data_IF_133629259336
#
_entry.id   IF_133629259336
#
_cell.length_a   1.000
_cell.length_b   1.000
_cell.length_c   1.000
_cell.angle_alpha   90.00
_cell.angle_beta   90.00
_cell.angle_gamma   90.00
#
_symmetry.space_group_name_H-M   'P 1'
#
loop_
_entity.id
_entity.type
_entity.pdbx_description
1 polymer ?
#
# COMPACT_ATOMS: atom_id res chain seq x y z
N UNK A 1 5.99 38.58 33.29
CA UNK A 1 6.65 37.40 32.36
C UNK A 1 8.04 37.91 32.06
N UNK A 2 8.65 39.14 31.96
CA UNK A 2 10.26 38.99 31.36
C UNK A 2 10.88 38.79 33.11
N UNK A 3 10.43 39.05 34.44
CA UNK A 3 11.60 38.29 35.57
C UNK A 3 11.50 36.85 35.57
N UNK A 4 10.36 35.80 34.96
CA UNK A 4 10.94 34.46 34.79
C UNK A 4 12.25 34.34 33.96
N UNK A 5 12.31 34.88 32.48
CA UNK A 5 13.15 34.93 31.84
C UNK A 5 14.48 35.09 31.86
N UNK A 6 14.76 36.27 33.32
CA UNK A 6 15.65 36.81 33.63
C UNK A 6 16.40 35.94 34.54
N UNK A 7 15.41 34.79 35.03
CA UNK A 7 16.07 34.19 36.54
C UNK A 7 16.85 32.74 35.41
N UNK A 8 16.29 32.56 34.30
CA UNK A 8 16.86 31.43 34.04
C UNK A 8 18.45 31.66 32.78
N UNK A 9 18.37 32.97 32.59
CA UNK A 9 19.77 33.55 32.26
C UNK A 9 20.69 33.90 32.54
N UNK A 10 20.47 33.97 34.25
CA UNK A 10 21.28 34.77 35.28
C UNK A 10 21.80 33.80 35.80
N UNK A 11 21.97 32.29 35.72
CA UNK A 11 22.35 31.13 36.17
C UNK A 11 23.14 30.50 35.15
N UNK A 12 24.08 31.10 34.30
CA UNK A 12 25.41 30.32 33.38
C UNK A 12 26.01 29.61 34.23
N UNK A 13 26.01 29.31 35.36
CA UNK A 13 26.84 27.96 35.75
C UNK A 13 26.29 27.05 36.17
N UNK A 14 25.49 26.75 34.80
CA UNK A 14 24.85 25.15 34.67
C UNK A 14 25.85 24.39 34.01
N UNK A 15 26.06 23.29 35.02
CA UNK A 15 26.73 22.24 35.36
C UNK A 15 26.40 21.39 33.77
N UNK A 16 27.68 21.32 33.14
CA UNK A 16 27.90 21.30 31.76
C UNK A 16 27.16 19.87 31.59
N UNK A 17 27.28 19.25 32.68
CA UNK A 17 26.72 17.67 32.80
C UNK A 17 25.37 17.26 32.95
N UNK A 18 24.30 18.88 33.59
CA UNK A 18 23.13 18.89 33.74
C UNK A 18 22.19 19.40 32.55
N UNK A 19 23.06 19.82 31.34
CA UNK A 19 22.88 20.87 30.12
C UNK A 19 22.87 19.21 29.25
N UNK A 20 24.04 18.64 29.21
CA UNK A 20 24.00 17.56 28.26
C UNK A 20 23.29 16.43 28.89
N UNK A 21 22.73 16.24 30.63
CA UNK A 21 21.40 15.09 30.63
C UNK A 21 19.99 15.50 30.28
N UNK A 22 19.57 17.22 30.37
CA UNK A 22 18.79 17.42 29.71
C UNK A 22 18.23 17.83 28.33
N UNK A 23 19.40 17.79 27.53
CA UNK A 23 19.47 17.70 26.12
C UNK A 23 19.40 15.99 26.01
N UNK A 24 19.94 15.09 26.27
CA UNK A 24 19.87 13.27 25.97
C UNK A 24 18.09 13.30 26.28
N UNK A 25 17.86 13.90 27.74
CA UNK A 25 16.50 13.53 28.00
C UNK A 25 15.84 13.59 26.64
N UNK A 26 15.75 15.55 26.13
CA UNK A 26 14.74 15.84 25.22
C UNK A 26 14.83 14.96 23.98
N UNK A 27 15.97 14.44 23.71
CA UNK A 27 15.81 13.74 22.48
C UNK A 27 15.75 12.61 22.56
N UNK A 28 16.32 11.80 23.11
CA UNK A 28 15.51 10.31 23.91
C UNK A 28 13.63 10.53 23.40
N UNK A 29 13.22 11.47 24.89
CA UNK A 29 11.95 11.28 25.02
C UNK A 29 10.93 11.80 24.28
N UNK A 30 11.34 13.23 22.93
CA UNK A 30 11.01 14.05 22.13
C UNK A 30 10.96 13.42 21.03
N UNK A 31 12.23 13.84 20.25
CA UNK A 31 12.87 13.89 19.28
C UNK A 31 12.41 12.32 19.08
N UNK A 32 12.87 11.24 19.18
CA UNK A 32 12.86 9.78 19.20
C UNK A 32 11.51 9.42 18.61
N UNK A 33 10.53 9.31 19.73
CA UNK A 33 9.67 9.02 19.41
C UNK A 33 8.45 9.67 17.82
N UNK A 34 8.92 11.04 17.82
CA UNK A 34 8.58 12.13 16.77
C UNK A 34 8.98 11.29 15.59
N UNK A 35 10.24 10.88 15.47
CA UNK A 35 10.64 10.51 14.22
C UNK A 35 10.35 9.06 13.96
N UNK A 36 10.31 8.43 14.67
CA UNK A 36 9.79 7.02 15.11
C UNK A 36 8.48 6.99 14.33
N UNK A 37 7.38 7.87 14.33
CA UNK A 37 5.90 8.09 13.48
C UNK A 37 5.94 8.34 12.51
N UNK A 38 6.74 9.23 12.47
CA UNK A 38 7.41 9.55 10.69
C UNK A 38 7.94 8.41 10.08
N UNK A 39 8.33 7.88 10.40
CA UNK A 39 8.75 6.83 9.46
C UNK A 39 7.78 5.74 9.38
N UNK A 40 7.35 5.23 10.32
CA UNK A 40 6.42 4.63 10.70
C UNK A 40 5.05 4.68 9.13
N UNK A 41 4.70 6.32 9.70
CA UNK A 41 4.30 6.73 8.55
C UNK A 41 4.57 6.58 7.00
N UNK A 42 5.37 7.07 6.64
CA UNK A 42 6.39 6.77 5.66
C UNK A 42 6.08 5.66 4.88
N UNK A 43 6.39 4.06 6.51
CA UNK A 43 6.93 2.85 5.57
C UNK A 43 5.14 2.70 5.22
N UNK A 44 4.55 2.58 5.58
CA UNK A 44 2.71 2.38 5.34
C UNK A 44 2.64 3.22 3.87
N UNK A 45 3.15 4.21 3.81
CA UNK A 45 2.61 4.78 2.68
C UNK A 45 3.64 3.82 1.35
N UNK A 46 4.99 3.95 1.71
CA UNK A 46 5.65 3.12 0.43
C UNK A 46 4.79 1.79 0.36
N UNK A 47 4.64 0.83 1.53
CA UNK A 47 3.70 -0.28 1.54
C UNK A 47 3.08 -0.15 0.25
N UNK A 48 1.75 0.93 0.75
CA UNK A 48 0.31 1.02 -0.15
C UNK A 48 0.62 1.32 -1.82
N UNK A 49 1.79 2.23 -1.87
CA UNK A 49 2.18 2.40 -3.18
C UNK A 49 2.83 0.59 -3.71
N UNK A 50 3.24 -0.02 -3.00
CA UNK A 50 3.76 -1.49 -3.67
C UNK A 50 2.40 -2.26 -4.07
N UNK A 51 1.97 -2.38 -3.32
CA UNK A 51 0.45 -3.04 -3.24
C UNK A 51 -0.22 -2.28 -4.41
N UNK A 52 -0.57 -1.04 -4.54
CA UNK A 52 -1.20 -0.53 -5.86
C UNK A 52 -0.50 -0.66 -7.05
N UNK A 53 0.70 -0.85 -7.12
CA UNK A 53 1.95 -1.15 -8.30
C UNK A 53 1.43 -2.16 -8.46
N UNK A 54 1.74 -3.27 -7.52
CA UNK A 54 1.06 -4.92 -8.37
C UNK A 54 -0.48 -5.30 -8.36
N UNK A 55 -0.96 -4.16 -7.99
CA UNK A 55 -2.74 -4.55 -8.60
C UNK A 55 -3.15 -3.70 -10.26
N UNK A 56 -2.19 -2.46 -10.55
CA UNK A 56 -2.20 -1.72 -11.46
C UNK A 56 -1.27 -2.84 -12.81
N UNK A 57 -0.47 -3.92 -12.55
CA UNK A 57 0.75 -4.39 -13.35
C UNK A 57 -0.27 -5.66 -13.27
N UNK A 58 -0.89 -6.51 -12.35
CA UNK A 58 -1.62 -7.23 -12.56
C UNK A 58 -3.27 -7.17 -13.29
N UNK A 59 -3.53 -5.92 -13.32
CA UNK A 59 -5.07 -5.40 -13.92
C UNK A 59 -4.45 -5.45 -15.86
N UNK A 60 -3.03 -4.70 -15.97
CA UNK A 60 -2.72 -4.70 -17.27
C UNK A 60 -2.20 -6.28 -17.87
N UNK A 61 -1.51 -6.86 -17.10
CA UNK A 61 -1.02 -8.15 -17.39
C UNK A 61 -2.43 -8.95 -17.60
N UNK A 62 -3.41 -8.95 -17.23
CA UNK A 62 -4.89 -9.87 -16.87
C UNK A 62 -5.10 -9.21 -18.70
N UNK A 63 -5.23 -8.06 -18.51
CA UNK A 63 -5.92 -7.75 -19.91
C UNK A 63 -5.27 -8.18 -21.42
N UNK A 64 -3.75 -8.01 -20.89
CA UNK A 64 -2.99 -8.35 -22.48
C UNK A 64 -3.68 -10.46 -22.37
N UNK A 65 -3.48 -10.83 -21.57
CA UNK A 65 -3.49 -11.85 -21.73
C UNK A 65 -4.92 -12.47 -22.15
N UNK A 66 -6.11 -11.84 -21.56
CA UNK A 66 -7.26 -11.74 -22.47
C UNK A 66 -7.30 -11.34 -23.92
N UNK A 67 -6.88 -10.20 -24.02
CA UNK A 67 -6.22 -9.81 -25.45
C UNK A 67 -6.07 -10.38 -26.64
N UNK A 68 -4.73 -11.55 -26.25
CA UNK A 68 -4.13 -12.19 -26.76
C UNK A 68 -5.28 -13.68 -27.58
N UNK A 69 -5.51 -14.06 -25.78
CA UNK A 69 -6.68 -15.23 -26.52
C UNK A 69 -7.75 -14.86 -27.66
N UNK A 70 -8.42 -13.92 -27.67
CA UNK A 70 -8.99 -13.54 -28.19
C UNK A 70 -8.75 -12.73 -29.99
N UNK A 71 -7.85 -12.63 -29.77
CA UNK A 71 -7.07 -12.20 -31.21
C UNK A 71 -7.09 -13.46 -31.90
N UNK A 72 -6.82 -15.14 -31.09
CA UNK A 72 -6.29 -16.67 -31.52
C UNK A 72 -7.47 -16.83 -32.07
N UNK A 73 -9.10 -16.28 -31.12
CA UNK A 73 -10.23 -17.33 -31.83
C UNK A 73 -11.04 -16.38 -32.61
N UNK A 74 -11.14 -15.11 -32.62
CA UNK A 74 -11.80 -14.22 -33.32
C UNK A 74 -13.50 -13.96 -32.76
N UNK A 75 -13.43 -14.26 -31.84
CA UNK A 75 -14.71 -14.42 -30.50
C UNK A 75 -14.33 -13.62 -29.12
N UNK A 76 -14.50 -12.33 -29.00
CA UNK A 76 -14.63 -12.05 -27.87
C UNK A 76 -15.80 -12.20 -27.03
N UNK A 77 -15.24 -13.88 -26.15
CA UNK A 77 -16.56 -14.54 -25.27
C UNK A 77 -15.09 -14.86 -23.97
N UNK A 78 -15.46 -13.82 -23.30
CA UNK A 78 -14.51 -13.46 -22.14
C UNK A 78 -14.82 -14.46 -20.75
N UNK A 79 -14.63 -15.59 -21.17
CA UNK A 79 -15.25 -16.04 -19.72
C UNK A 79 -14.93 -15.26 -18.14
N UNK A 80 -15.55 -15.06 -17.46
CA UNK A 80 -15.53 -14.51 -16.09
C UNK A 80 -14.58 -14.88 -15.26
N UNK A 81 -14.36 -16.84 -14.80
CA UNK A 81 -13.92 -17.80 -14.05
C UNK A 81 -12.55 -17.82 -14.60
N UNK A 82 -12.21 -17.62 -15.94
CA UNK A 82 -10.79 -17.91 -16.55
C UNK A 82 -10.01 -16.83 -16.30
N UNK A 83 -10.65 -15.46 -16.35
CA UNK A 83 -10.11 -14.07 -15.75
C UNK A 83 -9.77 -14.08 -14.69
N UNK A 84 -10.23 -14.35 -14.05
CA UNK A 84 -10.49 -14.48 -12.08
C UNK A 84 -9.47 -15.31 -11.54
N UNK A 85 -8.83 -16.31 -12.35
CA UNK A 85 -7.97 -17.52 -12.29
C UNK A 85 -6.66 -16.98 -12.46
N UNK A 86 -6.21 -16.09 -14.10
CA UNK A 86 -5.66 -15.56 -14.21
C UNK A 86 -4.99 -14.73 -13.22
N UNK A 87 -6.22 -13.54 -12.83
CA UNK A 87 -5.90 -12.99 -11.91
C UNK A 87 -5.49 -12.71 -10.64
N UNK A 88 -5.90 -13.85 -9.91
CA UNK A 88 -5.06 -15.03 -8.59
C UNK A 88 -3.71 -15.49 -9.01
N UNK A 89 -3.40 -15.67 -9.73
CA UNK A 89 -1.81 -16.50 -10.49
C UNK A 89 -1.46 -15.13 -10.61
N UNK A 90 -1.55 -14.02 -11.00
CA UNK A 90 -0.41 -12.63 -11.19
C UNK A 90 -0.67 -12.04 -10.24
N UNK A 91 -1.81 -11.91 -9.51
CA UNK A 91 -1.96 -11.40 -8.16
C UNK A 91 -0.82 -11.77 -7.36
N UNK A 92 -1.02 -13.30 -6.57
CA UNK A 92 -0.58 -14.14 -6.24
C UNK A 92 1.30 -13.57 -6.27
N UNK A 93 1.68 -13.43 -7.55
CA UNK A 93 3.51 -13.69 -8.08
C UNK A 93 3.70 -12.34 -7.84
N UNK A 94 2.94 -11.49 -8.17
CA UNK A 94 3.50 -10.04 -7.79
C UNK A 94 3.05 -9.44 -5.95
N UNK A 95 2.42 -10.17 -5.49
CA UNK A 95 2.43 -9.80 -4.17
C UNK A 95 3.48 -11.02 -3.15
N UNK A 96 3.73 -12.05 -3.81
CA UNK A 96 4.71 -12.88 -3.27
C UNK A 96 3.82 -13.49 -2.16
N UNK A 97 2.47 -14.56 -2.79
CA UNK A 97 1.37 -15.12 -2.13
C UNK A 97 1.54 -16.36 -2.97
N UNK A 98 1.39 -17.52 -1.95
CA UNK A 98 0.77 -18.80 -2.35
C UNK A 98 -0.83 -18.49 -3.52
N UNK A 99 -0.39 -20.07 -3.62
CA UNK A 99 -2.12 -19.50 -5.20
C UNK A 99 -3.28 -19.79 -4.25
N UNK A 100 -3.56 -19.89 -2.89
CA UNK A 100 -4.77 -19.77 -2.22
C UNK A 100 -4.48 -18.34 -1.41
N UNK A 101 -3.61 -17.38 -1.86
CA UNK A 101 -3.60 -15.88 -1.52
C UNK A 101 -3.00 -15.76 -0.30
N UNK A 102 -2.64 -17.00 0.23
CA UNK A 102 -2.02 -16.51 2.03
C UNK A 102 -0.39 -16.10 1.33
N UNK A 103 -0.24 -15.64 2.59
CA UNK A 103 1.36 -14.38 2.21
C UNK A 103 2.44 -15.66 2.83
N UNK A 104 3.48 -15.55 2.08
CA UNK A 104 4.95 -15.99 1.73
C UNK A 104 5.99 -14.86 3.34
N UNK A 105 6.89 -15.77 3.40
CA UNK A 105 8.05 -15.01 4.32
C UNK A 105 8.17 -13.80 3.76
N UNK A 106 8.47 -13.57 2.52
CA UNK A 106 8.87 -12.28 1.85
C UNK A 106 7.34 -11.73 1.52
N UNK A 107 6.44 -11.73 1.11
CA UNK A 107 4.83 -11.19 0.95
C UNK A 107 5.64 -9.66 2.00
N UNK A 108 4.71 -8.62 1.18
CA UNK A 108 4.36 -7.68 1.97
C UNK A 108 2.97 -7.49 2.55
N UNK A 109 1.96 -8.78 2.47
CA UNK A 109 0.67 -8.80 2.90
C UNK A 109 1.43 -9.63 4.33
N UNK A 110 0.64 -9.26 5.69
CA UNK A 110 0.53 -10.03 6.51
C UNK A 110 -0.32 -11.67 6.81
N UNK A 111 -1.36 -11.27 6.43
CA UNK A 111 -2.47 -12.41 6.15
C UNK A 111 -3.09 -12.61 4.98
N UNK A 112 -4.14 -13.22 4.69
CA UNK A 112 -4.52 -13.69 3.07
C UNK A 112 -5.42 -12.90 2.62
N UNK A 113 -5.28 -12.21 1.22
CA UNK A 113 -5.48 -11.58 0.32
C UNK A 113 -6.96 -11.80 -0.06
N UNK A 114 -7.90 -11.06 0.32
CA UNK A 114 -8.97 -10.92 -0.50
C UNK A 114 -9.33 -10.37 -1.75
N UNK A 115 -9.95 -10.78 -2.98
CA UNK A 115 -10.10 -9.90 -4.14
C UNK A 115 -11.48 -9.85 -3.90
N UNK A 116 -12.42 -8.81 -3.51
CA UNK A 116 -13.93 -8.45 -3.02
C UNK A 116 -14.45 -8.53 -4.20
N UNK A 117 -14.34 -7.77 -5.77
CA UNK A 117 -14.47 -7.62 -6.84
C UNK A 117 -13.35 -7.45 -7.75
N UNK A 118 -13.89 -8.62 -8.54
CA UNK A 118 -13.24 -8.47 -10.27
C UNK A 118 -14.42 -7.92 -11.38
N UNK A 119 -14.32 -7.09 -12.01
CA UNK A 119 -15.32 -6.79 -12.97
C UNK A 119 -14.52 -6.38 -14.61
N UNK A 120 -15.06 -6.79 -15.32
CA UNK A 120 -14.39 -6.93 -17.10
C UNK A 120 -15.43 -5.77 -17.66
N UNK A 121 -14.93 -4.95 -17.99
CA UNK A 121 -15.87 -3.73 -18.97
C UNK A 121 -15.51 -3.91 -20.11
N UNK A 122 -15.98 -4.70 -21.21
CA UNK A 122 -15.67 -4.73 -22.63
C UNK A 122 -16.50 -4.46 -23.76
N UNK A 123 -17.61 -3.77 -23.44
CA UNK A 123 -18.41 -3.36 -24.34
C UNK A 123 -19.50 -2.60 -23.26
N UNK A 124 -20.52 -1.78 -24.94
CA UNK A 124 -21.46 -0.70 -24.33
C UNK A 124 -20.98 0.57 -23.66
N UNK A 125 -20.03 1.00 -23.75
CA UNK A 125 -19.11 2.10 -23.54
C UNK A 125 -20.20 3.91 -24.08
N UNK A 126 -19.85 4.59 -23.43
CA UNK A 126 -19.76 4.51 -21.77
C UNK A 126 -20.47 4.04 -20.92
N UNK A 127 -20.00 3.74 -20.04
CA UNK A 127 -20.52 2.82 -18.77
C UNK A 127 -19.96 3.38 -17.03
N UNK A 128 -20.46 3.17 -16.46
CA UNK A 128 -19.66 3.37 -14.88
C UNK A 128 -19.03 2.31 -13.90
N UNK A 129 -18.20 2.03 -13.19
CA UNK A 129 -17.68 1.39 -12.62
C UNK A 129 -18.73 1.42 -11.23
N UNK A 130 -18.65 0.55 -10.49
CA UNK A 130 -18.93 0.03 -9.46
C UNK A 130 -18.56 1.82 -8.58
N UNK A 131 -17.60 2.10 -8.38
CA UNK A 131 -16.74 3.61 -7.82
C UNK A 131 -16.83 4.45 -8.50
N UNK A 132 -18.33 4.37 -9.78
CA UNK A 132 -18.61 5.55 -10.25
C UNK A 132 -17.83 6.35 -11.06
N UNK A 133 -16.68 6.10 -11.16
CA UNK A 133 -16.03 6.32 -12.74
C UNK A 133 -16.52 5.94 -13.52
N UNK A 134 -16.84 6.84 -14.45
CA UNK A 134 -17.07 6.67 -15.98
C UNK A 134 -15.83 5.97 -17.06
N UNK A 135 -16.12 4.69 -17.55
CA UNK A 135 -15.43 3.95 -18.44
C UNK A 135 -15.94 4.27 -19.83
N UNK A 136 -14.58 4.28 -20.66
CA UNK A 136 -14.80 5.22 -22.26
C UNK A 136 -14.09 3.82 -23.04
N UNK A 137 -13.71 3.00 -22.60
CA UNK A 137 -12.91 1.95 -22.95
C UNK A 137 -12.86 0.73 -22.48
N UNK A 138 -12.67 -0.70 -23.07
CA UNK A 138 -12.35 -1.71 -22.50
C UNK A 138 -11.25 -1.42 -21.33
N UNK A 139 -11.73 -1.68 -19.95
CA UNK A 139 -10.59 -2.01 -18.87
C UNK A 139 -10.93 -2.80 -18.21
N UNK A 140 -10.18 -3.39 -16.51
CA UNK A 140 -10.43 -4.95 -15.46
C UNK A 140 -10.37 -3.59 -14.42
N UNK A 141 -11.51 -4.17 -13.81
CA UNK A 141 -12.03 -2.90 -12.22
C UNK A 141 -11.60 -4.30 -11.28
N UNK A 142 -10.62 -3.92 -10.43
CA UNK A 142 -10.48 -5.29 -9.53
C UNK A 142 -10.61 -3.97 -8.13
N UNK A 143 -11.41 -4.80 -7.31
CA UNK A 143 -10.89 -4.17 -5.77
C UNK A 143 -10.13 -5.56 -4.66
N UNK A 144 -9.42 -5.15 -3.84
CA UNK A 144 -9.21 -6.09 -3.16
C UNK A 144 -8.25 -5.84 -1.79
N UNK A 145 -8.27 -6.38 -0.92
CA UNK A 145 -7.87 -6.06 0.87
C UNK A 145 -7.12 -6.84 1.06
N UNK A 146 -5.99 -5.92 0.93
CA UNK A 146 -4.26 -6.52 1.74
C UNK A 146 -4.15 -6.55 2.91
N UNK A 147 -3.88 -7.51 3.68
CA UNK A 147 -3.84 -7.08 5.30
C UNK A 147 -2.15 -6.51 5.17
N UNK A 148 -1.89 -5.14 6.13
CA UNK A 148 -0.50 -5.04 6.58
C UNK A 148 -0.05 -4.62 7.85
N UNK A 149 0.88 -5.13 8.00
CA UNK A 149 1.25 -4.32 9.82
C UNK A 149 1.88 -3.32 9.36
N UNK A 150 2.40 -2.40 10.39
CA UNK A 150 3.25 -1.21 10.80
C UNK A 150 4.50 -2.15 10.79
N UNK A 151 5.46 -1.71 10.04
CA UNK A 151 6.94 -1.90 10.88
C UNK A 151 7.75 -2.12 11.92
N UNK A 152 7.13 -0.86 12.70
CA UNK A 152 7.48 -1.02 14.09
C UNK A 152 7.15 -2.08 14.88
N UNK A 153 6.24 -2.87 14.73
CA UNK A 153 5.37 -4.17 15.45
C UNK A 153 5.71 -5.15 15.30
N UNK A 154 7.30 -5.46 15.11
CA UNK A 154 7.26 -7.03 14.08
C UNK A 154 8.14 -7.64 15.59
#
# INVERSE_FOLDING_TARGET
MKKWLAYFVRNQKGDLISDVLLFAFILVFVIFPVVSVVFEKYIAILKGQQIQDAIDITNTAVYNSLNLHATSIATIDFNNEEALNIYKELLAENLKLKSDLTPTPDSIAEDTVVIEELNLYIGNFPTSCSGGKSITRPTIHAVATVPVRPSLYR
#
